data_IF_057485579228
#
_entry.id   IF_057485579228
#
_cell.length_a   1.000
_cell.length_b   1.000
_cell.length_c   1.000
_cell.angle_alpha   90.00
_cell.angle_beta   90.00
_cell.angle_gamma   90.00
#
_symmetry.space_group_name_H-M   'P 1'
#
loop_
_entity.id
_entity.type
_entity.pdbx_description
1 polymer ?
#
# COMPACT_ATOMS: atom_id res chain seq x y z
N UNK A 1 8.14 -11.48 -21.93
CA UNK A 1 8.79 -11.17 -20.66
C UNK A 1 9.04 -9.74 -21.23
N UNK A 2 9.79 -9.11 -19.56
CA UNK A 2 9.76 -7.75 -19.52
C UNK A 2 11.43 -7.12 -19.67
N UNK A 3 11.64 -5.75 -20.90
CA UNK A 3 12.93 -6.53 -21.49
C UNK A 3 13.93 -5.32 -20.38
N UNK A 4 15.53 -5.67 -20.51
CA UNK A 4 16.31 -4.94 -19.50
C UNK A 4 16.59 -3.21 -19.96
N UNK A 5 16.01 -2.57 -19.65
CA UNK A 5 16.44 -1.10 -19.98
C UNK A 5 15.42 -0.45 -18.99
N UNK A 6 15.82 1.10 -19.03
CA UNK A 6 15.46 2.11 -18.48
C UNK A 6 14.22 2.50 -19.33
N UNK A 7 14.30 2.96 -20.52
CA UNK A 7 12.86 3.45 -20.93
C UNK A 7 12.29 2.55 -21.70
N UNK A 8 12.91 0.82 -21.88
CA UNK A 8 12.34 -0.24 -22.29
C UNK A 8 11.45 -0.85 -21.42
N UNK A 9 11.66 -0.86 -20.17
CA UNK A 9 10.35 -1.32 -19.07
C UNK A 9 9.60 -0.82 -19.13
N UNK A 10 9.81 0.84 -18.90
CA UNK A 10 8.89 1.87 -19.38
C UNK A 10 7.49 1.92 -20.47
N UNK A 11 8.19 1.48 -21.43
CA UNK A 11 7.70 0.92 -23.06
C UNK A 11 6.37 0.21 -22.47
N UNK A 12 7.08 -1.24 -22.31
CA UNK A 12 6.58 -2.45 -21.68
C UNK A 12 5.08 -1.93 -20.63
N UNK A 13 5.85 -1.20 -19.93
CA UNK A 13 4.99 -0.99 -18.81
C UNK A 13 3.47 -0.38 -19.46
N UNK A 14 3.57 0.90 -20.15
CA UNK A 14 2.36 1.50 -21.25
C UNK A 14 1.74 0.75 -21.74
N UNK A 15 2.17 0.02 -22.73
CA UNK A 15 2.33 -1.29 -24.09
C UNK A 15 1.11 -2.52 -23.10
N UNK A 16 1.41 -2.93 -22.10
CA UNK A 16 1.08 -3.75 -21.31
C UNK A 16 -0.49 -3.40 -20.98
N UNK A 17 -0.50 -2.29 -20.65
CA UNK A 17 -2.38 -1.64 -20.32
C UNK A 17 -2.71 -1.56 -21.64
N UNK A 18 -2.28 -0.87 -22.72
CA UNK A 18 -2.68 -0.59 -23.64
C UNK A 18 -3.66 -2.04 -24.46
N UNK A 19 -2.69 -3.11 -23.82
CA UNK A 19 -3.03 -4.16 -24.97
C UNK A 19 -4.32 -4.87 -24.52
N UNK A 20 -4.05 -4.71 -22.74
CA UNK A 20 -5.17 -5.76 -22.12
C UNK A 20 -6.24 -4.71 -21.81
N UNK A 21 -6.56 -3.56 -22.26
CA UNK A 21 -7.67 -2.62 -21.88
C UNK A 21 -7.99 -1.91 -20.90
N UNK A 22 -6.81 -1.27 -20.55
CA UNK A 22 -6.40 -0.10 -19.79
C UNK A 22 -6.44 -0.87 -18.22
N UNK A 23 -5.17 -1.07 -17.19
CA UNK A 23 -4.98 -1.73 -16.25
C UNK A 23 -6.07 -0.96 -15.22
N UNK A 24 -6.66 0.19 -14.83
CA UNK A 24 -7.34 1.01 -14.38
C UNK A 24 -8.56 0.05 -14.12
N UNK A 25 -8.82 -0.86 -14.76
CA UNK A 25 -10.04 -1.22 -14.72
C UNK A 25 -9.60 -2.56 -14.10
N UNK A 26 -8.30 -3.32 -13.66
CA UNK A 26 -7.72 -4.42 -12.93
C UNK A 26 -8.34 -3.99 -11.40
N UNK A 27 -9.33 -5.04 -10.79
CA UNK A 27 -9.33 -4.25 -9.42
C UNK A 27 -7.73 -4.58 -8.54
N UNK A 28 -7.15 -5.79 -8.77
CA UNK A 28 -5.99 -6.03 -8.36
C UNK A 28 -4.76 -5.15 -8.59
N UNK A 29 -4.72 -4.09 -9.43
CA UNK A 29 -4.13 -3.21 -9.70
C UNK A 29 -4.39 -2.03 -9.20
N UNK A 30 -5.54 -1.68 -8.98
CA UNK A 30 -6.27 -0.80 -7.51
C UNK A 30 -5.72 -1.34 -6.57
N UNK A 31 -5.96 -2.61 -6.00
CA UNK A 31 -5.56 -3.00 -4.77
C UNK A 31 -3.95 -2.34 -4.00
N UNK A 32 -3.41 -2.93 -5.60
CA UNK A 32 -1.93 -2.67 -5.51
C UNK A 32 -1.43 -0.80 -5.44
N UNK A 33 -2.67 -0.18 -5.96
CA UNK A 33 -2.25 1.31 -5.47
C UNK A 33 -2.69 1.79 -4.22
N UNK A 34 -3.49 1.16 -3.81
CA UNK A 34 -4.27 1.16 -2.22
C UNK A 34 -3.03 1.23 -1.34
N UNK A 35 -2.79 -0.33 -1.93
CA UNK A 35 -1.18 -0.53 -0.54
C UNK A 35 0.05 0.45 -0.69
N UNK A 36 0.37 0.77 -1.80
CA UNK A 36 1.47 1.65 -2.63
C UNK A 36 1.17 3.00 -1.58
N UNK A 37 0.14 3.29 -1.88
CA UNK A 37 0.03 4.82 -1.21
C UNK A 37 -0.27 4.55 0.08
N UNK A 38 -0.85 3.67 0.69
CA UNK A 38 -1.26 3.54 2.03
C UNK A 38 0.21 3.43 2.63
N UNK A 39 0.76 2.77 2.03
CA UNK A 39 3.02 2.26 2.72
C UNK A 39 3.41 3.72 2.68
N UNK A 40 3.29 4.78 1.57
CA UNK A 40 3.64 5.80 1.70
C UNK A 40 3.31 6.89 3.10
N UNK A 41 1.71 6.71 3.16
CA UNK A 41 1.00 7.35 4.09
C UNK A 41 1.46 6.77 5.61
N UNK A 42 1.75 5.56 5.51
CA UNK A 42 1.62 4.46 7.01
C UNK A 42 3.27 5.22 7.37
N UNK A 43 3.94 4.67 6.69
CA UNK A 43 5.34 5.35 6.99
C UNK A 43 5.55 6.89 7.03
N UNK A 44 5.28 7.81 6.57
CA UNK A 44 5.00 9.27 6.71
C UNK A 44 4.67 9.15 8.08
N UNK A 45 3.23 8.63 7.84
CA UNK A 45 2.57 8.97 9.75
C UNK A 45 3.40 8.24 11.45
N UNK A 46 3.78 6.90 10.66
CA UNK A 46 4.61 6.57 11.29
C UNK A 46 6.23 6.97 12.08
N UNK A 47 7.19 7.43 10.64
CA UNK A 47 8.17 8.19 10.92
C UNK A 47 8.43 9.51 11.87
N UNK A 48 7.01 10.39 11.26
CA UNK A 48 7.17 11.73 12.18
C UNK A 48 6.40 11.10 13.06
N UNK A 49 5.82 10.33 14.04
CA UNK A 49 5.36 10.16 15.27
C UNK A 49 6.74 9.62 15.79
N UNK A 50 7.75 8.87 15.39
CA UNK A 50 8.60 8.51 16.18
C UNK A 50 9.58 9.31 16.26
N UNK A 51 10.28 10.23 15.59
CA UNK A 51 10.84 11.90 15.76
C UNK A 51 9.83 12.84 16.62
N UNK A 52 8.72 12.81 16.48
CA UNK A 52 7.86 13.63 17.51
C UNK A 52 8.18 13.04 18.86
N UNK A 53 8.53 11.69 19.45
CA UNK A 53 8.28 11.25 20.74
C UNK A 53 10.12 10.93 21.19
N UNK A 54 10.64 11.05 20.09
CA UNK A 54 11.95 10.73 20.30
C UNK A 54 12.79 11.00 21.52
N UNK A 55 12.64 12.33 22.01
CA UNK A 55 12.78 13.02 23.12
C UNK A 55 12.35 12.62 24.46
N UNK A 56 11.24 11.73 24.47
CA UNK A 56 11.15 10.59 25.39
C UNK A 56 11.87 8.85 24.62
N UNK A 57 12.49 8.72 24.41
CA UNK A 57 12.96 7.44 23.79
C UNK A 57 12.19 6.68 22.83
N UNK A 58 11.53 7.10 22.16
CA UNK A 58 10.73 6.40 21.15
C UNK A 58 11.01 5.72 20.10
N UNK A 59 12.44 6.00 19.61
CA UNK A 59 13.05 5.42 18.50
C UNK A 59 13.32 4.16 19.12
N UNK A 60 14.12 3.83 20.40
CA UNK A 60 13.88 2.62 21.16
C UNK A 60 12.82 1.63 21.15
N UNK A 61 12.33 0.77 19.55
CA UNK A 61 10.90 0.75 19.89
C UNK A 61 10.93 -0.71 20.32
N UNK A 62 12.15 -1.69 20.80
CA UNK A 62 11.59 -2.96 21.32
C UNK A 62 11.93 -2.88 22.92
N UNK A 63 12.30 -1.47 23.52
CA UNK A 63 12.17 -1.44 24.61
C UNK A 63 10.54 -0.68 24.98
N UNK A 64 10.51 -0.17 23.86
CA UNK A 64 8.85 0.64 24.33
C UNK A 64 7.61 -0.55 24.03
N UNK A 65 8.23 -1.79 23.56
CA UNK A 65 6.63 -2.92 23.12
C UNK A 65 7.18 -3.84 24.15
N UNK A 66 7.94 -3.85 24.91
CA UNK A 66 8.28 -4.87 26.34
C UNK A 66 7.89 -4.08 27.53
N UNK A 67 8.27 -2.80 27.60
CA UNK A 67 8.08 -2.08 28.30
C UNK A 67 7.02 -0.40 28.52
N UNK A 68 6.19 -0.54 28.06
CA UNK A 68 5.43 0.68 27.85
C UNK A 68 5.85 2.02 28.69
N UNK A 69 6.72 2.91 27.62
CA UNK A 69 6.88 4.43 28.13
C UNK A 69 5.89 5.14 28.24
N UNK A 70 6.12 6.19 28.35
CA UNK A 70 5.74 7.60 28.08
C UNK A 70 5.35 8.20 26.20
N UNK A 71 6.63 7.63 25.38
CA UNK A 71 6.39 7.28 24.23
C UNK A 71 5.49 7.14 23.58
N UNK A 72 5.63 5.75 24.05
CA UNK A 72 4.39 5.23 23.36
C UNK A 72 2.96 5.71 23.39
N UNK A 73 2.86 5.60 24.95
CA UNK A 73 1.83 6.41 25.26
C UNK A 73 0.93 7.91 24.48
N UNK A 74 2.25 8.20 24.44
CA UNK A 74 2.13 10.54 23.61
C UNK A 74 1.46 8.93 22.38
N UNK A 75 2.43 8.84 21.55
CA UNK A 75 2.21 8.17 20.14
C UNK A 75 0.98 7.85 20.33
N UNK A 76 0.19 7.19 20.93
CA UNK A 76 -0.62 6.04 20.85
C UNK A 76 -2.05 7.35 21.13
N UNK A 77 -1.90 7.85 22.03
CA UNK A 77 -2.61 9.40 22.48
C UNK A 77 -2.95 10.14 21.10
N UNK A 78 -2.29 10.73 20.47
CA UNK A 78 -2.24 11.80 19.54
C UNK A 78 -3.05 11.22 18.58
N UNK A 79 -2.49 10.02 18.03
CA UNK A 79 -3.60 8.89 17.33
C UNK A 79 -5.05 9.08 17.30
N UNK A 80 -5.39 8.59 18.76
CA UNK A 80 -6.32 8.28 18.80
C UNK A 80 -7.46 9.53 18.85
N UNK A 81 -6.88 10.56 19.74
CA UNK A 81 -7.20 11.96 19.08
C UNK A 81 -7.64 12.36 17.98
N UNK A 82 -7.08 11.43 16.98
CA UNK A 82 -6.95 12.53 15.87
C UNK A 82 -7.97 12.20 14.87
N UNK A 83 -8.11 10.48 14.89
CA UNK A 83 -8.14 9.57 14.11
C UNK A 83 -9.98 8.63 15.07
N UNK A 84 -9.86 8.67 16.38
CA UNK A 84 -10.46 8.25 17.16
C UNK A 84 -10.15 6.44 17.48
N UNK A 85 -9.09 5.70 17.07
CA UNK A 85 -8.57 4.95 17.28
C UNK A 85 -6.80 4.84 16.92
N UNK A 86 -5.92 4.06 17.68
CA UNK A 86 -4.45 4.06 17.64
C UNK A 86 -4.12 2.21 17.45
N UNK A 87 -2.67 2.86 17.25
CA UNK A 87 -1.75 1.57 17.24
C UNK A 87 -1.04 1.33 18.55
N UNK A 88 -0.64 0.21 18.99
CA UNK A 88 0.80 -0.05 19.91
C UNK A 88 1.81 0.16 18.97
N UNK A 89 2.41 0.51 20.12
CA UNK A 89 3.95 0.50 19.37
C UNK A 89 4.77 -0.94 18.57
N UNK A 90 4.21 -2.23 18.72
CA UNK A 90 4.76 -3.68 18.17
C UNK A 90 3.45 -3.59 17.02
N UNK A 91 2.24 -2.95 16.86
CA UNK A 91 1.15 -3.28 15.61
C UNK A 91 1.24 -2.27 15.36
N UNK A 92 1.81 -1.03 14.91
CA UNK A 92 1.84 -0.15 14.28
C UNK A 92 2.90 -0.56 12.69
N UNK A 93 4.10 -1.50 12.99
CA UNK A 93 5.30 -2.33 12.58
C UNK A 93 4.18 -3.39 11.66
N UNK A 94 3.30 -4.12 12.21
CA UNK A 94 2.19 -5.33 11.57
C UNK A 94 1.35 -4.55 10.25
N UNK A 95 0.83 -3.07 10.23
CA UNK A 95 -0.10 -2.40 9.70
C UNK A 95 1.00 -2.19 8.62
N UNK A 96 2.29 -1.75 8.49
CA UNK A 96 3.26 -1.38 8.00
C UNK A 96 3.59 -2.60 7.13
N UNK A 97 4.20 -3.49 7.54
CA UNK A 97 4.64 -4.93 7.04
C UNK A 97 3.46 -5.34 6.03
N UNK A 98 2.39 -5.49 6.69
CA UNK A 98 1.03 -6.07 5.43
C UNK A 98 0.84 -5.13 3.98
N UNK A 99 0.82 -3.63 4.41
CA UNK A 99 0.42 -2.60 3.60
C UNK A 99 2.00 -2.71 2.28
N UNK A 100 2.63 -3.02 3.27
CA UNK A 100 3.81 -3.36 1.94
C UNK A 100 3.52 -4.31 1.09
N UNK A 101 3.76 -5.69 2.34
CA UNK A 101 3.09 -7.02 1.67
C UNK A 101 2.11 -7.10 0.38
N UNK A 102 1.12 -6.72 0.86
CA UNK A 102 0.19 -6.37 -0.38
C UNK A 102 0.35 -5.72 -1.51
N UNK A 103 0.89 -4.73 -1.34
CA UNK A 103 1.12 -4.27 -2.48
C UNK A 103 2.08 -4.70 -3.81
N UNK A 104 2.92 -5.72 -3.76
CA UNK A 104 3.52 -6.60 -4.43
C UNK A 104 2.70 -7.70 -4.90
N UNK A 105 1.98 -8.06 -3.49
CA UNK A 105 1.16 -9.71 -3.66
C UNK A 105 -0.03 -9.59 -4.91
N UNK A 106 -0.79 -8.06 -4.47
CA UNK A 106 -2.09 -8.01 -5.25
C UNK A 106 -1.60 -6.87 -6.58
N UNK A 107 -0.20 -6.59 -6.83
CA UNK A 107 0.38 -6.44 -8.49
C UNK A 107 0.19 -7.94 -8.82
N UNK A 108 1.18 -9.08 -8.11
CA UNK A 108 1.11 -10.00 -8.73
C UNK A 108 -0.06 -10.71 -8.81
N UNK A 109 -0.58 -10.74 -8.18
CA UNK A 109 -2.39 -11.50 -8.61
C UNK A 109 -2.50 -10.60 -10.52
N UNK A 110 -2.56 -9.35 -10.12
CA UNK A 110 -3.32 -8.71 -11.42
C UNK A 110 -2.56 -8.49 -12.53
N UNK A 111 -1.26 -8.69 -12.56
CA UNK A 111 -0.53 -9.53 -13.74
C UNK A 111 -0.78 -10.72 -14.61
N UNK A 112 -0.57 -11.94 -12.98
CA UNK A 112 -1.10 -13.39 -13.51
C UNK A 112 -2.46 -13.35 -13.92
N UNK A 113 -3.62 -12.48 -13.37
CA UNK A 113 -4.74 -12.60 -14.49
C UNK A 113 -5.37 -12.33 -15.42
N UNK A 114 -4.20 -11.24 -16.21
CA UNK A 114 -3.85 -10.79 -17.41
C UNK A 114 -3.52 -11.09 -18.37
N UNK A 115 -4.25 -11.59 -19.59
CA UNK A 115 -3.83 -12.76 -20.88
C UNK A 115 -4.51 -13.73 -20.68
N UNK A 116 -4.13 -14.47 -19.25
CA UNK A 116 -4.44 -15.70 -18.86
C UNK A 116 -6.24 -15.70 -18.19
N UNK A 117 -7.02 -14.64 -18.09
CA UNK A 117 -8.14 -15.47 -17.69
C UNK A 117 -9.09 -13.70 -17.98
N UNK A 118 -8.57 -12.70 -18.23
CA UNK A 118 -8.81 -11.59 -18.56
C UNK A 118 -7.95 -10.67 -19.75
N UNK A 119 -8.49 -10.74 -21.04
CA UNK A 119 -8.20 -10.76 -22.37
C UNK A 119 -8.43 -8.57 -22.25
N UNK A 120 -9.30 -8.21 -22.12
CA UNK A 120 -9.88 -6.78 -21.79
C UNK A 120 -10.39 -6.36 -20.57
N UNK A 121 -9.79 -5.55 -19.59
CA UNK A 121 -10.50 -4.93 -18.28
C UNK A 121 -11.30 -3.88 -18.13
N UNK A 122 -11.08 -3.10 -19.49
CA UNK A 122 -12.51 -2.07 -19.52
C UNK A 122 -13.55 -2.88 -20.05
N UNK A 123 -13.67 -4.08 -20.71
CA UNK A 123 -14.75 -4.44 -20.56
C UNK A 123 -15.18 -5.57 -19.87
N UNK A 124 -14.30 -6.52 -18.79
CA UNK A 124 -14.58 -6.86 -17.85
C UNK A 124 -15.33 -6.00 -16.67
N UNK A 125 -14.68 -4.84 -16.42
CA UNK A 125 -15.04 -3.76 -15.72
C UNK A 125 -17.22 -3.41 -16.23
N UNK A 126 -17.09 -3.37 -17.43
CA UNK A 126 -18.24 -3.57 -18.13
C UNK A 126 -19.75 -4.37 -17.62
N UNK A 127 -19.00 -5.44 -17.87
CA UNK A 127 -19.67 -7.17 -17.61
C UNK A 127 -20.01 -6.76 -15.81
N UNK A 128 -18.91 -6.44 -15.26
CA UNK A 128 -19.58 -6.06 -13.64
C UNK A 128 -19.66 -4.96 -13.11
N UNK A 129 -20.25 -4.19 -13.93
CA UNK A 129 -20.84 -3.30 -13.31
C UNK A 129 -20.55 -1.97 -12.84
N UNK A 130 -19.25 -1.46 -12.70
CA UNK A 130 -17.89 -0.58 -12.50
C UNK A 130 -17.53 -0.09 -13.07
N UNK A 131 -17.65 -0.13 -14.59
CA UNK A 131 -17.40 1.07 -15.70
C UNK A 131 -18.31 2.34 -15.54
N UNK A 132 -17.63 3.45 -15.80
CA UNK A 132 -18.49 4.39 -15.35
C UNK A 132 -19.05 4.60 -16.89
N UNK A 133 -20.39 5.10 -17.09
CA UNK A 133 -21.13 5.13 -17.84
C UNK A 133 -20.74 5.95 -19.29
N UNK A 134 -20.90 6.56 -20.55
CA UNK A 134 -20.37 7.20 -21.21
C UNK A 134 -21.30 8.27 -21.37
#
# INVERSE_FOLDING_TARGET
>A
AVPYGIVSHLDWTGAFSITYGNLFYNPFHCLSIVFLYGSALLFAMHGATILAVTRYGGEREIEQITDRGTASERAALFWRWTMGFNASMESIHRWAWWFAVLTTLTGGIGILLTGTVVSDWYGWAEVHHFAPPR
#
